data_IF_431119870028
#
_entry.id   IF_431119870028
#
_cell.length_a   1.000
_cell.length_b   1.000
_cell.length_c   1.000
_cell.angle_alpha   90.00
_cell.angle_beta   90.00
_cell.angle_gamma   90.00
#
_symmetry.space_group_name_H-M   'P 1'
#
loop_
_entity.id
_entity.type
_entity.pdbx_description
1 polymer ?
#
# COMPACT_ATOMS: atom_id res chain seq x y z
N UNK A 1 6.07 -15.11 52.91
CA UNK A 1 5.05 -14.22 52.44
C UNK A 1 5.48 -13.33 51.40
N UNK A 2 6.15 -13.28 50.61
CA UNK A 2 7.04 -12.31 49.74
C UNK A 2 7.23 -12.71 48.05
N UNK A 3 7.42 -13.88 47.94
CA UNK A 3 8.19 -14.50 46.66
C UNK A 3 6.20 -14.66 46.18
N UNK A 4 4.59 -14.59 46.51
CA UNK A 4 3.95 -14.97 46.02
C UNK A 4 3.01 -14.04 45.45
N UNK A 5 3.45 -12.79 45.45
CA UNK A 5 3.17 -11.05 45.19
C UNK A 5 3.72 -11.34 43.68
N UNK A 6 4.54 -11.97 43.70
CA UNK A 6 5.89 -11.71 42.41
C UNK A 6 5.82 -12.67 41.33
N UNK A 7 4.63 -13.73 41.10
CA UNK A 7 4.37 -14.29 40.02
C UNK A 7 2.94 -14.05 39.60
N UNK A 8 2.19 -13.58 40.65
CA UNK A 8 0.52 -13.34 39.89
C UNK A 8 0.51 -11.83 39.31
N UNK A 9 1.32 -10.89 39.14
CA UNK A 9 1.69 -9.72 38.23
C UNK A 9 2.47 -9.90 36.89
N UNK A 10 3.43 -11.30 36.81
CA UNK A 10 3.68 -11.44 34.90
C UNK A 10 2.90 -12.23 34.33
N UNK A 11 1.63 -12.76 34.88
CA UNK A 11 0.88 -13.10 34.16
C UNK A 11 -0.37 -12.40 33.40
N UNK A 12 -0.47 -10.87 33.63
CA UNK A 12 -1.11 -10.28 33.19
C UNK A 12 -1.07 -9.31 31.74
N UNK A 13 0.46 -9.66 31.75
CA UNK A 13 0.79 -8.77 30.39
C UNK A 13 0.66 -9.85 28.76
N UNK A 14 0.37 -10.62 28.99
CA UNK A 14 0.55 -11.69 27.61
C UNK A 14 -0.85 -11.29 26.59
N UNK A 15 -1.88 -10.32 27.16
CA UNK A 15 -3.40 -10.17 26.67
C UNK A 15 -3.28 -8.90 25.68
N UNK A 16 -2.12 -8.04 25.22
CA UNK A 16 -2.43 -7.50 24.40
C UNK A 16 -1.34 -7.31 23.44
N UNK A 17 -0.84 -8.38 22.83
CA UNK A 17 0.14 -8.93 21.57
C UNK A 17 -1.51 -8.64 20.33
N UNK A 18 -2.07 -7.20 20.45
CA UNK A 18 -2.66 -7.08 19.38
C UNK A 18 -2.03 -7.11 17.86
N UNK A 19 -1.20 -8.21 17.44
CA UNK A 19 -0.26 -8.22 16.37
C UNK A 19 -1.70 -7.71 15.01
N UNK A 20 -1.33 -6.41 14.71
CA UNK A 20 -2.69 -5.76 13.60
C UNK A 20 -2.03 -6.30 12.55
N UNK A 21 -2.15 -7.66 12.25
CA UNK A 21 -1.62 -8.26 10.92
C UNK A 21 -2.98 -7.67 10.05
N UNK A 22 -3.17 -6.96 9.26
CA UNK A 22 -3.93 -6.64 8.18
C UNK A 22 -4.57 -8.25 7.93
N UNK A 23 -6.05 -7.96 8.20
CA UNK A 23 -6.81 -8.65 7.79
C UNK A 23 -6.95 -9.40 6.62
N UNK A 24 -6.63 -10.60 6.20
CA UNK A 24 -6.07 -10.84 4.77
C UNK A 24 -7.78 -10.52 4.29
N UNK A 25 -8.59 -9.92 3.60
CA UNK A 25 -9.10 -9.43 2.52
C UNK A 25 -9.04 -10.48 1.43
N UNK A 26 -10.47 -11.07 1.54
CA UNK A 26 -10.71 -12.04 0.55
C UNK A 26 -11.40 -11.25 -0.51
N UNK A 27 -11.09 -10.08 -1.05
CA UNK A 27 -11.14 -9.70 -2.20
C UNK A 27 -9.72 -10.00 -2.90
N UNK A 28 -10.05 -9.92 -4.33
CA UNK A 28 -8.73 -9.78 -5.36
C UNK A 28 -7.59 -9.12 -4.46
N UNK A 29 -6.31 -10.07 -4.79
CA UNK A 29 -5.39 -10.08 -4.59
C UNK A 29 -4.32 -8.71 -4.25
N UNK A 30 -4.46 -7.66 -3.86
CA UNK A 30 -4.49 -6.47 -4.19
C UNK A 30 -2.71 -6.47 -3.81
N UNK A 31 -2.06 -6.13 -5.72
CA UNK A 31 -0.43 -6.11 -5.08
C UNK A 31 -0.12 -5.05 -4.99
N UNK A 32 0.12 -4.70 -3.40
CA UNK A 32 -0.04 -3.58 -2.93
C UNK A 32 1.72 -2.72 -3.47
N UNK A 33 2.06 -1.35 -2.80
CA UNK A 33 2.96 -0.71 -3.08
C UNK A 33 3.96 -1.56 -2.26
N UNK A 34 4.76 -2.12 -2.65
CA UNK A 34 6.43 -2.57 -2.16
C UNK A 34 6.37 -4.46 -2.24
N UNK A 35 5.53 -4.77 -2.93
CA UNK A 35 5.72 -6.70 -3.56
C UNK A 35 7.42 -6.66 -3.92
N UNK A 36 8.03 -6.94 -3.18
CA UNK A 36 10.12 -6.93 -3.42
C UNK A 36 9.92 -8.48 -4.72
N UNK A 37 8.84 -9.12 -5.42
CA UNK A 37 8.84 -9.48 -6.96
C UNK A 37 8.88 -8.47 -7.81
N UNK A 38 8.11 -7.48 -7.42
CA UNK A 38 7.84 -6.14 -8.49
C UNK A 38 8.57 -4.84 -8.26
N UNK A 39 10.04 -5.14 -8.00
CA UNK A 39 10.96 -4.06 -7.78
C UNK A 39 11.43 -3.52 -9.07
N UNK A 40 10.64 -3.47 -9.96
CA UNK A 40 11.42 -2.40 -11.05
C UNK A 40 11.16 -1.13 -10.54
N UNK A 41 12.34 0.22 -11.66
CA UNK A 41 11.49 1.36 -11.66
C UNK A 41 10.31 1.86 -11.90
N UNK A 42 9.65 1.13 -12.55
CA UNK A 42 8.47 1.37 -13.05
C UNK A 42 7.44 0.94 -11.99
N UNK A 43 7.42 0.28 -10.87
CA UNK A 43 6.62 -0.02 -10.08
C UNK A 43 6.94 1.21 -9.16
N UNK A 44 8.13 1.82 -8.64
CA UNK A 44 8.27 2.30 -7.84
C UNK A 44 8.07 3.91 -8.47
N UNK A 45 7.90 4.27 -9.53
CA UNK A 45 7.75 5.04 -10.68
C UNK A 45 6.00 5.05 -10.20
N UNK A 46 5.25 4.19 -10.44
CA UNK A 46 3.89 4.35 -10.45
C UNK A 46 3.24 4.30 -8.89
N UNK A 47 4.17 3.95 -7.94
CA UNK A 47 3.64 3.85 -6.82
C UNK A 47 4.01 5.27 -6.10
N UNK A 48 4.96 5.40 -6.39
CA UNK A 48 5.21 7.68 -5.99
C UNK A 48 4.20 8.25 -6.40
N UNK A 49 3.76 8.30 -8.05
CA UNK A 49 3.14 9.13 -9.10
C UNK A 49 1.54 8.81 -8.15
N UNK A 50 1.22 7.74 -8.70
CA UNK A 50 0.05 7.65 -7.73
C UNK A 50 -0.22 8.10 -5.88
N UNK A 51 0.76 8.15 -5.01
CA UNK A 51 0.79 8.45 -3.73
C UNK A 51 0.57 10.10 -3.81
N UNK A 52 1.68 10.76 -4.49
CA UNK A 52 1.89 12.33 -5.05
C UNK A 52 0.42 12.33 -5.78
N UNK A 53 -0.45 12.03 -6.72
CA UNK A 53 -1.64 12.51 -6.88
C UNK A 53 -2.50 12.25 -6.21
N UNK A 54 -2.77 11.67 -5.05
CA UNK A 54 -3.82 11.07 -4.40
C UNK A 54 -3.33 12.20 -2.91
N UNK A 55 -2.40 12.91 -2.72
CA UNK A 55 -1.87 13.22 -1.74
C UNK A 55 -2.87 14.79 -1.76
N UNK A 56 -2.07 15.34 -3.28
CA UNK A 56 -3.21 16.42 -3.75
C UNK A 56 -4.01 16.72 -4.12
N UNK A 57 -4.52 15.55 -4.13
CA UNK A 57 -6.29 15.73 -4.31
C UNK A 57 -6.65 16.00 -2.94
N UNK A 58 -6.21 15.13 -1.96
CA UNK A 58 -6.76 15.57 -0.75
C UNK A 58 -6.46 16.47 0.04
N UNK A 59 -4.59 17.42 -0.58
CA UNK A 59 -4.26 18.28 0.18
C UNK A 59 -4.11 19.40 -1.10
N UNK A 60 -5.31 20.43 -1.93
CA UNK A 60 -5.23 21.32 -2.64
C UNK A 60 -3.94 22.35 -2.51
N UNK A 61 -2.84 22.83 -3.00
CA UNK A 61 -2.34 23.51 -3.01
C UNK A 61 -1.17 23.43 -1.52
N UNK A 62 -0.92 22.23 -1.83
CA UNK A 62 0.07 21.55 -0.68
C UNK A 62 1.52 21.75 -1.23
N UNK A 63 1.70 21.54 -2.71
CA UNK A 63 2.63 21.09 -3.70
C UNK A 63 2.06 21.05 -4.96
N UNK A 64 3.04 20.41 -5.82
CA UNK A 64 2.97 20.39 -7.18
C UNK A 64 3.44 18.93 -7.47
N UNK A 65 2.69 17.96 -8.71
CA UNK A 65 2.92 16.82 -8.97
C UNK A 65 4.65 17.03 -9.55
N UNK A 66 4.85 18.13 -10.06
CA UNK A 66 6.58 17.73 -10.50
C UNK A 66 7.35 18.16 -9.03
N UNK A 67 6.58 18.54 -8.29
CA UNK A 67 7.71 19.06 -7.25
C UNK A 67 7.61 17.79 -6.19
N UNK A 68 6.71 16.87 -5.84
CA UNK A 68 6.78 15.45 -5.40
C UNK A 68 7.12 14.57 -6.36
N UNK A 69 8.12 14.87 -7.48
CA UNK A 69 9.10 13.93 -8.54
C UNK A 69 10.23 14.06 -7.92
N UNK A 70 10.61 12.51 -7.87
CA UNK A 70 11.97 12.31 -7.15
C UNK A 70 13.11 12.58 -8.67
N UNK A 71 13.98 13.71 -8.06
CA UNK A 71 14.79 14.58 -9.10
C UNK A 71 15.64 13.65 -9.93
N UNK A 72 16.44 12.56 -8.93
CA UNK A 72 17.37 11.23 -8.89
C UNK A 72 17.36 10.49 -9.98
N UNK A 73 15.67 10.30 -10.25
CA UNK A 73 15.02 9.06 -10.83
C UNK A 73 15.03 9.77 -11.94
N UNK A 74 14.14 11.13 -12.29
CA UNK A 74 13.53 11.78 -13.25
C UNK A 74 14.83 11.85 -14.53
N UNK A 75 13.95 11.21 -15.80
CA UNK A 75 14.71 11.02 -17.54
C UNK A 75 15.35 9.38 -17.19
N UNK A 76 14.80 8.66 -16.30
CA UNK A 76 15.08 7.42 -16.37
C UNK A 76 13.59 6.78 -16.71
N UNK A 77 13.82 6.23 -18.11
CA UNK A 77 12.49 6.09 -18.99
C UNK A 77 11.31 5.43 -18.21
N UNK A 78 11.64 3.95 -17.31
CA UNK A 78 10.79 2.97 -16.70
C UNK A 78 10.36 3.76 -15.38
N UNK A 79 11.25 4.73 -15.02
CA UNK A 79 10.79 5.55 -13.75
C UNK A 79 9.77 6.94 -14.29
N UNK A 80 9.98 7.50 -15.67
CA UNK A 80 9.02 8.38 -15.87
C UNK A 80 8.42 7.51 -16.26
N UNK A 81 8.06 6.48 -17.10
CA UNK A 81 6.38 5.61 -17.45
C UNK A 81 5.97 5.34 -15.89
N UNK A 82 6.36 4.88 -15.44
CA UNK A 82 5.80 4.28 -14.28
C UNK A 82 4.85 5.54 -13.47
N UNK A 83 5.77 6.45 -13.07
CA UNK A 83 5.05 8.13 -12.25
C UNK A 83 4.26 8.33 -12.92
N UNK A 84 3.90 8.54 -14.94
CA UNK A 84 3.43 9.12 -15.59
C UNK A 84 1.81 7.92 -15.20
N UNK A 85 2.05 6.61 -15.32
CA UNK A 85 1.15 5.75 -15.22
C UNK A 85 0.32 5.82 -13.63
N UNK A 86 1.29 5.79 -12.52
CA UNK A 86 0.92 5.99 -11.23
C UNK A 86 -0.36 7.48 -11.26
N UNK A 87 0.49 8.54 -11.89
CA UNK A 87 -0.50 9.65 -11.30
C UNK A 87 -2.13 9.83 -11.80
N UNK A 88 -2.21 9.36 -13.19
CA UNK A 88 -3.07 8.77 -14.26
C UNK A 88 -4.11 8.35 -13.21
N UNK A 89 -3.46 7.18 -12.84
CA UNK A 89 -4.21 6.23 -11.69
C UNK A 89 -4.75 6.50 -10.58
N UNK A 90 -3.97 7.62 -10.31
CA UNK A 90 -4.99 8.62 -8.80
C UNK A 90 -4.94 9.71 -8.59
N UNK A 91 -5.41 10.51 -10.20
CA UNK A 91 -5.77 11.64 -10.01
C UNK A 91 -7.06 11.60 -9.44
N UNK A 92 -8.27 11.10 -8.86
CA UNK A 92 -9.12 11.15 -8.55
C UNK A 92 -9.31 10.78 -7.41
N UNK A 93 -7.97 10.48 -6.66
CA UNK A 93 -7.69 10.68 -4.59
C UNK A 93 -7.74 8.90 -4.94
N UNK A 94 -8.14 8.24 -5.35
CA UNK A 94 -8.39 6.41 -5.61
C UNK A 94 -7.30 5.70 -5.59
N UNK A 95 -6.63 5.15 -5.12
CA UNK A 95 -5.61 4.51 -4.99
C UNK A 95 -5.99 2.90 -5.72
N UNK A 96 -5.62 2.59 -7.08
CA UNK A 96 -5.71 1.72 -8.01
C UNK A 96 -4.33 0.46 -8.37
N UNK A 97 -4.96 -0.75 -8.09
CA UNK A 97 -3.48 -1.87 -8.15
C UNK A 97 -3.04 -1.66 -9.77
N UNK A 98 -2.10 -1.66 -9.96
CA UNK A 98 -1.29 -1.52 -11.25
C UNK A 98 -2.03 -3.05 -12.18
N UNK A 99 -2.14 -4.31 -11.33
CA UNK A 99 -2.43 -5.37 -11.81
C UNK A 99 -4.21 -5.57 -11.47
N UNK A 100 -4.52 -6.15 -12.79
CA UNK A 100 -6.28 -6.72 -12.38
C UNK A 100 -5.68 -8.01 -12.20
N UNK A 101 -5.94 -8.73 -10.79
CA UNK A 101 -6.19 -9.81 -10.77
C UNK A 101 -7.80 -10.59 -10.57
N UNK A 102 -7.25 -11.55 -12.17
CA UNK A 102 -8.74 -11.75 -12.29
C UNK A 102 -9.20 -13.10 -10.97
N UNK A 103 -9.61 -12.18 -10.51
CA UNK A 103 -10.78 -13.09 -9.35
C UNK A 103 -11.34 -13.64 -9.84
N UNK A 104 -11.31 -15.06 -9.27
CA UNK A 104 -12.11 -16.28 -9.77
C UNK A 104 -13.39 -16.45 -9.42
N UNK A 105 -14.13 -15.65 -10.69
CA UNK A 105 -15.69 -15.70 -10.47
C UNK A 105 -16.21 -17.08 -10.29
N UNK A 106 -16.75 -17.43 -8.81
CA UNK A 106 -17.31 -17.97 -8.30
C UNK A 106 -18.54 -18.44 -9.04
N UNK A 107 -18.37 -19.37 -10.10
CA UNK A 107 -19.36 -20.06 -11.08
C UNK A 107 -20.24 -20.46 -10.16
N UNK A 108 -21.55 -20.44 -10.16
CA UNK A 108 -22.34 -20.85 -8.88
C UNK A 108 -22.47 -21.72 -9.28
N UNK A 109 -22.98 -22.76 -7.78
CA UNK A 109 -23.27 -24.16 -7.89
C UNK A 109 -24.81 -23.98 -7.10
N UNK A 110 -25.97 -23.51 -7.62
CA UNK A 110 -27.46 -24.09 -6.89
C UNK A 110 -27.50 -25.12 -7.69
N UNK A 111 -27.24 -26.35 -6.73
CA UNK A 111 -28.40 -27.49 -6.77
C UNK A 111 -28.76 -27.39 -5.40
#
# INVERSE_FOLDING_TARGET
MKARLAVIASLAVLMTACSSAPEESSGPYFIGVGSVDYDSLYHFGYNTGCRSAGYLKQNPGADTLEGMKDKVLDGLSEFDKGWNAGTLACQDGVSRSMYMVKGSSSKGASK
#
